data_IF_754705353870
#
_entry.id   IF_754705353870
#
_cell.length_a   1.000
_cell.length_b   1.000
_cell.length_c   1.000
_cell.angle_alpha   90.00
_cell.angle_beta   90.00
_cell.angle_gamma   90.00
#
_symmetry.space_group_name_H-M   'P 1'
#
loop_
_entity.id
_entity.type
_entity.pdbx_description
1 polymer ?
#
# COMPACT_ATOMS: atom_id res chain seq x y z
N UNK A 1 -9.21 20.14 -14.37
CA UNK A 1 -7.96 20.02 -15.12
C UNK A 1 -7.41 18.59 -14.35
N UNK A 2 -6.85 18.05 -14.61
CA UNK A 2 -6.30 16.58 -14.13
C UNK A 2 -4.56 16.48 -14.53
N UNK A 3 -3.76 16.12 -13.60
CA UNK A 3 -2.18 16.68 -13.92
C UNK A 3 -2.22 15.01 -13.83
N UNK A 4 -1.05 14.02 -14.62
CA UNK A 4 -0.64 13.31 -14.26
C UNK A 4 0.52 13.29 -13.79
N UNK A 5 1.14 12.03 -12.84
CA UNK A 5 2.29 12.49 -12.10
C UNK A 5 3.31 11.11 -12.44
N UNK A 6 4.20 10.35 -13.79
CA UNK A 6 4.45 9.42 -13.63
C UNK A 6 6.21 9.93 -12.92
N UNK A 7 6.40 9.87 -11.93
CA UNK A 7 8.30 10.32 -10.96
C UNK A 7 8.68 9.17 -10.36
N UNK A 8 9.50 9.05 -10.34
CA UNK A 8 10.32 8.57 -9.18
C UNK A 8 9.87 9.18 -7.89
N UNK A 9 10.21 8.28 -6.41
CA UNK A 9 9.84 9.40 -4.98
C UNK A 9 11.77 10.83 -5.91
N UNK A 10 10.81 11.55 -5.84
CA UNK A 10 11.77 12.84 -5.60
C UNK A 10 11.04 14.44 -5.05
N UNK A 11 12.02 15.52 -4.94
CA UNK A 11 11.28 16.37 -4.91
C UNK A 11 10.34 17.17 -5.64
N UNK A 12 10.41 16.97 -7.24
CA UNK A 12 9.88 17.45 -8.32
C UNK A 12 8.44 16.49 -8.06
N UNK A 13 8.53 15.41 -7.31
CA UNK A 13 6.96 14.99 -7.05
C UNK A 13 6.02 15.77 -6.30
N UNK A 14 6.95 16.06 -5.31
CA UNK A 14 6.41 16.54 -4.11
C UNK A 14 5.90 18.19 -4.33
N UNK A 15 6.77 19.08 -5.12
CA UNK A 15 6.40 20.24 -5.92
C UNK A 15 5.31 20.36 -6.74
N UNK A 16 5.43 19.70 -7.61
CA UNK A 16 4.09 18.91 -8.62
C UNK A 16 2.86 18.90 -7.90
N UNK A 17 3.17 18.00 -7.03
CA UNK A 17 1.49 17.59 -6.50
C UNK A 17 0.77 19.13 -5.17
N UNK A 18 1.89 19.56 -5.16
CA UNK A 18 1.46 21.21 -3.58
C UNK A 18 0.92 21.85 -5.09
N UNK A 19 1.68 22.07 -5.99
CA UNK A 19 1.83 23.22 -6.97
C UNK A 19 0.09 22.81 -7.79
N UNK A 20 -0.49 21.72 -8.32
CA UNK A 20 -1.61 21.22 -8.59
C UNK A 20 -2.64 21.95 -7.89
N UNK A 21 -2.02 21.37 -6.45
CA UNK A 21 -3.28 21.47 -5.11
C UNK A 21 -3.64 22.54 -4.68
N UNK A 22 -2.49 23.49 -5.13
CA UNK A 22 -2.98 25.03 -5.01
C UNK A 22 -3.46 25.54 -6.13
N UNK A 23 -3.93 25.47 -7.25
CA UNK A 23 -3.93 26.12 -8.29
C UNK A 23 -6.00 25.27 -8.70
N UNK A 24 -5.64 24.08 -7.62
CA UNK A 24 -7.56 23.74 -8.18
C UNK A 24 -7.12 22.30 -9.10
N UNK A 25 -6.18 21.69 -9.39
CA UNK A 25 -5.48 21.16 -10.53
C UNK A 25 -6.57 19.69 -9.28
N UNK A 26 -6.70 18.57 -10.25
CA UNK A 26 -6.30 17.53 -9.79
C UNK A 26 -5.37 16.59 -10.44
N UNK A 27 -4.69 15.95 -8.88
CA UNK A 27 -3.53 14.58 -9.07
C UNK A 27 -3.90 13.56 -9.48
N UNK A 28 -3.21 13.11 -10.48
CA UNK A 28 -3.04 11.74 -10.96
C UNK A 28 -1.88 10.86 -11.27
N UNK A 29 -1.47 10.80 -9.89
CA UNK A 29 -0.24 10.12 -9.90
C UNK A 29 -0.09 8.70 -10.15
N UNK A 30 0.76 8.55 -11.22
CA UNK A 30 0.65 7.12 -11.75
C UNK A 30 1.78 6.11 -11.30
N UNK A 31 1.36 4.65 -10.87
CA UNK A 31 2.36 3.80 -10.92
C UNK A 31 3.13 3.59 -12.23
N UNK A 32 4.80 3.94 -12.25
CA UNK A 32 5.29 4.17 -13.46
C UNK A 32 5.59 2.39 -13.41
N UNK A 33 5.42 1.73 -12.81
CA UNK A 33 5.85 0.40 -12.81
C UNK A 33 4.93 -0.52 -14.54
N UNK A 34 3.61 0.42 -14.27
CA UNK A 34 2.90 -0.15 -15.08
C UNK A 34 3.39 -0.29 -16.84
N UNK A 35 2.69 -0.90 -17.35
CA UNK A 35 3.12 -1.62 -18.79
C UNK A 35 2.02 -0.22 -19.70
N UNK A 36 2.98 0.32 -20.69
CA UNK A 36 2.35 1.49 -21.82
C UNK A 36 0.80 1.35 -21.76
N UNK A 37 0.04 -0.14 -22.02
CA UNK A 37 -1.45 -0.06 -22.40
C UNK A 37 -1.82 0.27 -21.18
N UNK A 38 -1.40 0.21 -19.73
CA UNK A 38 -2.54 -0.19 -18.10
C UNK A 38 -2.36 1.77 -18.53
N UNK A 39 -0.80 2.59 -18.76
CA UNK A 39 -1.14 3.97 -18.74
C UNK A 39 -1.78 4.44 -19.66
N UNK A 40 -2.21 4.43 -20.99
CA UNK A 40 -2.41 4.53 -22.07
C UNK A 40 -4.55 4.58 -21.42
N UNK A 41 -4.73 3.65 -20.88
CA UNK A 41 -6.04 3.09 -20.01
C UNK A 41 -6.15 4.28 -19.08
N UNK A 42 -5.37 4.55 -17.96
CA UNK A 42 -5.35 5.58 -16.93
C UNK A 42 -5.96 7.05 -17.77
N UNK A 43 -4.54 7.44 -18.09
CA UNK A 43 -4.25 9.07 -18.79
C UNK A 43 -5.65 8.84 -19.74
N UNK A 44 -6.82 8.24 -20.34
CA UNK A 44 -7.61 8.36 -20.73
C UNK A 44 -8.94 8.08 -20.20
N UNK A 45 -8.77 7.40 -19.08
CA UNK A 45 -9.79 7.42 -18.32
C UNK A 45 -10.34 9.04 -17.17
N UNK A 46 -8.74 9.14 -16.71
CA UNK A 46 -8.94 10.06 -15.89
C UNK A 46 -8.45 11.56 -16.69
N UNK A 47 -9.11 11.26 -17.57
CA UNK A 47 -8.98 12.37 -18.92
C UNK A 47 -7.72 13.84 -18.49
N UNK A 48 -6.53 13.48 -18.14
CA UNK A 48 -5.75 13.65 -17.93
C UNK A 48 -5.07 14.31 -18.97
N UNK A 49 -5.05 15.94 -19.54
CA UNK A 49 -4.65 16.58 -20.03
C UNK A 49 -2.76 17.06 -20.06
N UNK A 50 -2.78 16.99 -18.74
CA UNK A 50 -0.75 17.03 -18.60
C UNK A 50 -0.37 15.91 -18.29
N UNK A 51 0.78 15.61 -18.22
CA UNK A 51 1.85 14.58 -18.06
C UNK A 51 2.80 15.10 -17.45
N UNK A 52 3.51 15.07 -16.03
CA UNK A 52 4.78 15.05 -15.83
C UNK A 52 5.46 13.99 -15.26
N UNK A 53 6.68 13.65 -16.20
CA UNK A 53 7.40 12.45 -15.89
C UNK A 53 8.78 12.55 -15.64
N UNK A 54 9.44 11.33 -15.39
CA UNK A 54 11.23 11.37 -14.83
C UNK A 54 11.50 10.99 -16.41
N UNK A 55 12.82 11.17 -16.59
CA UNK A 55 14.14 10.49 -17.68
C UNK A 55 13.74 9.43 -17.80
N UNK A 56 13.90 8.21 -16.75
CA UNK A 56 14.05 6.93 -16.45
C UNK A 56 12.69 6.63 -17.89
N UNK A 57 11.54 7.23 -17.88
CA UNK A 57 10.61 6.57 -18.36
C UNK A 57 10.51 7.40 -20.09
N UNK A 58 11.24 7.81 -20.60
CA UNK A 58 11.19 8.68 -22.01
C UNK A 58 10.69 7.42 -23.07
N UNK A 59 11.33 6.00 -22.79
CA UNK A 59 10.93 5.28 -23.89
C UNK A 59 9.08 5.06 -23.96
N UNK A 60 8.77 5.01 -22.44
CA UNK A 60 7.15 4.64 -22.41
C UNK A 60 6.73 5.78 -22.95
N UNK A 61 7.05 7.16 -22.71
CA UNK A 61 5.93 8.15 -22.76
C UNK A 61 6.33 8.55 -24.04
N UNK A 62 7.59 8.15 -25.38
CA UNK A 62 7.45 8.46 -26.32
C UNK A 62 6.51 7.57 -26.74
N UNK A 63 6.08 6.39 -26.32
CA UNK A 63 5.17 5.20 -27.34
C UNK A 63 3.51 5.91 -27.14
N UNK A 64 3.48 6.67 -25.69
CA UNK A 64 2.70 6.89 -25.71
C UNK A 64 2.07 8.26 -26.73
N UNK A 65 3.22 9.38 -26.77
CA UNK A 65 2.78 10.11 -27.00
C UNK A 65 2.42 9.85 -29.21
N UNK A 66 3.20 8.71 -29.42
CA UNK A 66 3.09 8.50 -30.53
C UNK A 66 2.09 7.90 -30.77
N UNK A 67 1.48 7.22 -29.85
CA UNK A 67 0.05 6.69 -30.14
C UNK A 67 -1.13 7.67 -30.71
N UNK A 68 -0.80 9.21 -30.53
CA UNK A 68 -2.06 10.42 -30.67
C UNK A 68 -2.81 10.56 -29.72
N UNK A 69 -3.93 10.12 -30.46
CA UNK A 69 -5.54 10.48 -30.31
C UNK A 69 -5.76 9.23 -28.54
N UNK A 70 -5.27 8.15 -28.67
CA UNK A 70 -5.23 7.53 -27.36
C UNK A 70 -5.31 8.12 -26.28
N UNK A 71 -4.94 9.03 -25.85
CA UNK A 71 -4.92 9.82 -24.48
C UNK A 71 -5.27 11.20 -25.05
N UNK A 72 -5.90 11.89 -23.64
CA UNK A 72 -6.02 13.32 -23.62
C UNK A 72 -5.08 14.37 -23.13
N UNK A 73 -3.76 13.65 -23.07
CA UNK A 73 -2.47 14.41 -23.11
C UNK A 73 -2.30 15.50 -24.22
N UNK A 74 -2.36 16.65 -23.73
CA UNK A 74 -1.95 17.89 -24.78
C UNK A 74 -0.57 18.60 -24.25
N UNK A 75 0.07 18.52 -22.87
CA UNK A 75 1.20 18.74 -22.60
C UNK A 75 1.79 18.03 -21.73
N UNK A 76 3.14 17.73 -22.35
CA UNK A 76 3.90 16.76 -21.96
C UNK A 76 5.22 17.70 -21.19
N UNK A 77 5.80 17.24 -20.08
CA UNK A 77 6.79 17.53 -19.65
C UNK A 77 7.93 16.77 -19.04
N UNK A 78 8.84 16.79 -19.10
CA UNK A 78 10.27 16.02 -18.60
C UNK A 78 10.43 16.58 -17.22
N UNK A 79 10.96 15.82 -16.30
CA UNK A 79 12.15 16.32 -15.07
C UNK A 79 13.40 15.27 -15.61
N UNK A 80 14.41 16.06 -16.38
CA UNK A 80 15.99 15.04 -16.77
C UNK A 80 17.01 15.80 -15.76
N UNK A 81 17.79 15.13 -15.81
CA UNK A 81 19.21 15.24 -14.85
C UNK A 81 20.07 16.84 -15.93
N UNK A 82 19.88 16.35 -17.51
CA UNK A 82 20.81 17.22 -18.22
C UNK A 82 19.50 17.40 -19.97
N UNK A 83 19.46 18.61 -20.40
CA UNK A 83 18.98 18.29 -21.44
C UNK A 83 18.72 17.57 -22.46
N UNK A 84 17.59 16.57 -22.02
CA UNK A 84 17.01 15.45 -23.37
C UNK A 84 17.00 16.20 -24.29
N UNK A 85 17.42 15.33 -25.33
CA UNK A 85 16.88 15.63 -26.82
C UNK A 85 15.48 14.87 -27.03
N UNK A 86 14.33 15.52 -26.31
CA UNK A 86 12.89 14.93 -26.98
C UNK A 86 12.66 16.47 -27.04
N UNK A 87 12.05 16.11 -28.51
CA UNK A 87 11.60 16.86 -29.13
C UNK A 87 9.56 16.88 -28.99
N UNK A 88 9.40 16.86 -27.94
CA UNK A 88 7.67 16.56 -27.35
C UNK A 88 7.44 16.81 -26.26
N UNK A 89 8.51 16.65 -24.98
CA UNK A 89 8.27 17.22 -23.89
C UNK A 89 8.97 18.93 -24.05
N UNK A 90 8.11 19.50 -22.80
CA UNK A 90 9.06 20.66 -22.18
C UNK A 90 9.55 20.16 -20.94
N UNK A 91 11.05 20.96 -20.48
CA UNK A 91 12.00 20.17 -19.56
C UNK A 91 11.04 21.34 -18.30
N UNK A 92 10.72 20.63 -17.50
CA UNK A 92 10.43 21.03 -16.19
C UNK A 92 11.13 21.67 -15.99
N UNK A 93 12.19 21.99 -15.24
CA UNK A 93 13.08 23.37 -14.67
C UNK A 93 12.40 24.57 -15.37
N UNK A 94 12.74 24.45 -17.02
CA UNK A 94 12.36 25.51 -17.71
C UNK A 94 10.46 26.02 -17.81
N UNK A 95 9.90 24.99 -17.00
CA UNK A 95 8.82 24.76 -17.47
C UNK A 95 8.28 25.85 -15.99
N UNK A 96 8.96 25.24 -14.85
CA UNK A 96 8.30 25.53 -13.36
C UNK A 96 9.01 27.13 -13.29
N UNK A 97 10.18 27.57 -14.04
CA UNK A 97 11.17 28.64 -13.70
C UNK A 97 10.38 30.28 -14.60
N UNK A 98 9.88 29.33 -15.57
CA UNK A 98 8.68 30.47 -16.60
C UNK A 98 7.46 30.99 -16.03
N UNK A 99 7.32 30.26 -14.62
CA UNK A 99 5.80 30.76 -13.85
C UNK A 99 6.25 31.95 -12.90
N UNK A 100 4.85 32.58 -12.57
CA UNK A 100 5.41 33.67 -11.56
C UNK A 100 5.65 32.80 -10.27
N UNK A 101 6.52 33.48 -9.27
CA UNK A 101 6.83 33.23 -8.38
C UNK A 101 5.70 33.62 -7.08
N UNK A 102 4.91 34.41 -7.59
CA UNK A 102 3.76 34.75 -6.56
C UNK A 102 2.68 33.79 -6.09
N UNK A 103 2.14 33.47 -5.13
CA UNK A 103 1.33 32.92 -4.19
C UNK A 103 -0.05 33.07 -5.20
N UNK A 104 -0.12 32.20 -5.89
CA UNK A 104 -1.58 31.84 -6.88
C UNK A 104 -2.72 32.13 -5.82
N UNK A 105 -3.81 32.90 -6.40
CA UNK A 105 -5.19 32.26 -5.28
C UNK A 105 -5.61 31.16 -5.26
N UNK A 106 -6.31 30.84 -3.59
CA UNK A 106 -6.68 29.59 -3.76
C UNK A 106 -7.40 29.45 -4.50
N UNK A 107 -7.08 27.81 -5.38
CA UNK A 107 -8.13 27.28 -6.75
C UNK A 107 -8.48 26.24 -5.96
N UNK A 108 -9.00 25.78 -5.17
CA UNK A 108 -9.66 24.77 -4.36
C UNK A 108 -9.66 24.87 -2.52
N UNK A 109 -11.01 24.02 -2.51
CA UNK A 109 -10.69 23.67 -0.59
C UNK A 109 -12.31 22.82 -0.61
N UNK A 110 -12.22 22.57 0.74
CA UNK A 110 -13.36 21.57 1.39
C UNK A 110 -13.26 20.21 0.40
N UNK A 111 -14.78 20.03 0.03
CA UNK A 111 -14.69 18.80 -0.92
C UNK A 111 -14.33 19.16 -2.64
N UNK A 112 -14.13 19.84 -2.71
CA UNK A 112 -13.49 19.62 -4.15
C UNK A 112 -12.46 18.81 -4.12
N UNK A 113 -11.78 18.24 -5.70
CA UNK A 113 -10.93 17.73 -5.81
C UNK A 113 -9.67 17.46 -5.54
N UNK A 114 -8.92 16.36 -5.32
CA UNK A 114 -7.19 16.25 -5.05
C UNK A 114 -6.85 15.85 -5.90
N UNK A 115 -7.13 14.58 -5.58
CA UNK A 115 -6.43 13.09 -6.20
C UNK A 115 -7.09 12.30 -6.93
N UNK A 116 -7.11 11.32 -7.86
CA UNK A 116 -7.57 10.49 -8.50
C UNK A 116 -6.45 9.22 -8.39
N UNK A 117 -6.23 8.31 -7.50
CA UNK A 117 -5.45 6.91 -7.41
C UNK A 117 -6.18 5.85 -7.93
N UNK A 118 -5.15 5.02 -9.04
CA UNK A 118 -5.56 4.16 -9.35
C UNK A 118 -4.97 2.89 -8.55
N UNK A 119 -6.42 1.90 -8.44
CA UNK A 119 -5.93 0.42 -7.86
C UNK A 119 -6.28 -0.51 -8.95
N UNK A 120 -5.17 -1.43 -8.52
CA UNK A 120 -5.61 -2.72 -9.37
C UNK A 120 -6.56 -3.27 -8.98
N UNK A 121 -7.94 -3.14 -9.88
CA UNK A 121 -9.37 -3.80 -10.00
C UNK A 121 -9.26 -5.11 -9.56
N UNK A 122 -9.52 -6.02 -8.73
CA UNK A 122 -9.74 -7.55 -8.17
C UNK A 122 -10.16 -8.45 -10.00
N UNK A 123 -11.11 -7.60 -10.60
CA UNK A 123 -11.71 -8.37 -11.52
C UNK A 123 -11.85 -7.78 -13.08
N UNK A 124 -10.81 -7.06 -13.30
CA UNK A 124 -11.13 -5.98 -14.70
C UNK A 124 -9.43 -5.31 -14.40
N UNK A 125 -10.25 -3.68 -15.39
CA UNK A 125 -9.23 -2.66 -15.52
C UNK A 125 -9.69 -2.04 -14.13
N UNK A 126 -8.16 -0.99 -13.82
CA UNK A 126 -7.73 0.22 -12.47
C UNK A 126 -8.81 0.53 -12.45
N UNK A 127 -9.28 1.01 -11.35
CA UNK A 127 -10.64 1.74 -10.95
C UNK A 127 -9.70 3.35 -10.24
N UNK A 128 -10.13 4.34 -10.64
CA UNK A 128 -9.80 5.58 -9.91
C UNK A 128 -10.28 5.85 -8.85
N UNK A 129 -9.76 5.91 -7.43
CA UNK A 129 -10.02 6.09 -6.16
C UNK A 129 -10.27 7.95 -6.07
N UNK A 130 -11.24 8.44 -5.49
CA UNK A 130 -11.47 10.13 -6.03
C UNK A 130 -11.25 10.06 -4.63
N UNK A 131 -10.21 11.28 -3.87
CA UNK A 131 -10.09 11.91 -2.65
C UNK A 131 -10.31 13.48 -2.86
N UNK A 132 -10.46 14.22 -2.39
CA UNK A 132 -11.39 15.39 -1.91
C UNK A 132 -9.97 16.34 -1.39
N UNK A 133 -9.84 17.03 -1.00
CA UNK A 133 -8.84 18.24 0.32
C UNK A 133 -9.72 17.51 1.03
N UNK A 134 -11.12 18.08 1.63
CA UNK A 134 -11.27 17.69 3.35
C UNK A 134 -10.90 16.20 3.37
N UNK A 135 -11.13 15.08 2.55
CA UNK A 135 -11.07 13.72 3.06
C UNK A 135 -9.56 13.71 2.72
N UNK A 136 -8.89 14.06 2.24
CA UNK A 136 -7.28 14.06 2.65
C UNK A 136 -6.69 14.99 4.09
N UNK A 137 -7.59 15.90 4.43
CA UNK A 137 -7.12 16.77 5.60
C UNK A 137 -7.59 15.79 6.96
N UNK A 138 -8.85 14.87 7.36
CA UNK A 138 -9.18 14.24 7.78
C UNK A 138 -8.17 12.92 8.14
N UNK A 139 -7.70 12.30 7.02
CA UNK A 139 -6.76 11.23 6.64
C UNK A 139 -5.03 11.88 7.89
N UNK A 140 -5.18 13.47 7.24
CA UNK A 140 -3.68 13.69 8.11
C UNK A 140 -3.97 14.06 9.66
N UNK A 141 -5.60 14.60 10.00
CA UNK A 141 -5.57 14.12 11.48
C UNK A 141 -5.84 13.12 12.02
N UNK A 142 -6.17 12.35 11.32
CA UNK A 142 -6.08 10.48 12.00
C UNK A 142 -5.29 10.09 12.14
N UNK A 143 -4.26 10.61 11.19
CA UNK A 143 -2.86 9.90 11.63
C UNK A 143 -2.28 10.85 12.02
N UNK A 144 -2.23 12.33 12.48
CA UNK A 144 -1.64 12.82 13.41
C UNK A 144 -1.96 12.53 15.11
N UNK A 145 -3.42 12.40 15.74
CA UNK A 145 -3.89 11.96 16.35
C UNK A 145 -3.15 10.60 16.62
N UNK A 146 -3.33 9.95 16.29
CA UNK A 146 -3.28 8.22 16.74
C UNK A 146 -1.88 7.59 16.81
N UNK A 147 -0.69 8.43 15.84
CA UNK A 147 0.64 7.77 15.60
C UNK A 147 1.40 9.05 16.72
N UNK A 148 2.56 8.38 17.13
CA UNK A 148 3.45 9.24 17.96
C UNK A 148 3.97 10.04 16.90
N UNK A 149 4.22 10.88 16.29
CA UNK A 149 4.28 11.78 15.55
C UNK A 149 5.31 12.91 16.49
N UNK A 150 6.83 13.35 16.53
CA UNK A 150 6.81 14.31 17.36
C UNK A 150 7.31 15.92 17.32
N UNK A 151 7.71 16.68 17.02
CA UNK A 151 8.58 17.35 16.47
C UNK A 151 9.78 17.16 16.94
N UNK A 152 10.55 17.56 15.29
CA UNK A 152 11.85 17.24 15.27
C UNK A 152 12.64 15.87 14.69
N UNK A 153 11.28 14.86 14.27
CA UNK A 153 11.28 13.34 13.95
C UNK A 153 11.79 13.95 12.48
N UNK A 154 12.76 12.72 12.09
CA UNK A 154 13.06 12.27 10.41
C UNK A 154 12.58 10.86 10.01
N UNK A 155 11.07 11.37 9.08
CA UNK A 155 10.83 9.94 8.60
C UNK A 155 11.65 10.06 7.58
N UNK A 156 11.69 8.82 7.12
CA UNK A 156 12.07 7.85 5.92
C UNK A 156 10.81 7.79 5.21
N UNK A 157 10.85 7.99 3.84
CA UNK A 157 9.77 7.88 2.89
C UNK A 157 10.35 6.72 1.95
N UNK A 158 10.49 5.57 2.00
CA UNK A 158 11.06 4.92 1.10
C UNK A 158 9.72 4.37 0.07
N UNK A 159 8.37 4.19 0.39
CA UNK A 159 7.32 3.59 -0.02
C UNK A 159 6.86 4.74 -1.69
N UNK A 160 6.96 4.40 -2.51
CA UNK A 160 6.75 5.16 -3.90
C UNK A 160 5.41 6.21 -3.16
N UNK A 161 5.63 7.48 -3.77
CA UNK A 161 4.86 8.61 -3.81
C UNK A 161 3.47 8.65 -4.63
N UNK A 162 3.01 7.40 -5.13
CA UNK A 162 2.33 7.34 -6.06
C UNK A 162 1.16 6.50 -5.50
N UNK A 163 1.37 5.78 -4.17
CA UNK A 163 0.37 5.19 -2.96
C UNK A 163 0.62 6.02 -2.16
N UNK A 164 -0.69 5.77 -1.52
CA UNK A 164 -1.81 6.39 -0.24
C UNK A 164 -0.46 6.53 0.57
N UNK A 165 0.21 5.11 0.81
CA UNK A 165 1.05 4.57 2.24
C UNK A 165 2.44 5.22 2.28
N UNK A 166 2.44 6.52 0.94
CA UNK A 166 3.42 7.28 1.04
C UNK A 166 3.39 8.55 1.08
N UNK A 167 1.42 8.66 0.41
CA UNK A 167 1.71 10.16 -0.22
C UNK A 167 1.19 10.61 1.12
N UNK A 168 0.28 10.50 1.89
CA UNK A 168 0.01 10.67 3.26
C UNK A 168 1.07 11.15 4.06
N UNK A 169 1.72 9.86 4.39
CA UNK A 169 2.68 10.61 5.32
C UNK A 169 3.71 11.72 4.87
N UNK A 170 4.45 11.80 3.24
CA UNK A 170 4.83 12.75 3.25
C UNK A 170 4.02 14.45 3.64
N UNK A 171 2.95 14.41 2.70
CA UNK A 171 1.84 15.42 3.21
C UNK A 171 1.56 15.86 4.41
N UNK A 172 1.23 14.72 5.48
CA UNK A 172 1.61 14.82 7.12
C UNK A 172 2.94 15.52 7.54
N UNK A 173 3.82 15.24 6.91
CA UNK A 173 5.03 15.53 7.76
C UNK A 173 5.59 16.57 7.40
N UNK A 174 5.03 17.41 5.90
CA UNK A 174 4.76 19.22 5.55
C UNK A 174 3.86 19.45 6.65
N UNK A 175 2.89 18.87 6.66
CA UNK A 175 1.72 20.03 8.11
C UNK A 175 2.02 19.81 8.88
N UNK A 176 2.87 18.89 9.44
CA UNK A 176 3.85 18.91 11.25
C UNK A 176 5.16 19.35 11.11
N UNK A 177 5.79 20.17 10.00
CA UNK A 177 7.13 20.35 10.19
C UNK A 177 7.96 19.37 9.80
N UNK A 178 7.47 17.87 10.09
CA UNK A 178 8.71 16.97 10.43
C UNK A 178 9.64 16.78 8.77
N UNK A 179 10.83 16.41 8.69
CA UNK A 179 12.32 16.59 7.89
C UNK A 179 11.49 15.00 7.27
N UNK A 180 11.42 14.69 5.96
CA UNK A 180 11.09 13.81 5.40
C UNK A 180 12.75 13.69 4.87
N UNK A 181 13.14 12.37 4.91
CA UNK A 181 14.11 11.91 4.34
C UNK A 181 13.88 10.66 2.67
N UNK A 182 13.60 11.15 1.75
CA UNK A 182 13.00 10.54 0.90
C UNK A 182 14.42 9.26 0.01
N UNK A 183 13.91 8.62 0.00
CA UNK A 183 14.61 7.44 -1.14
C UNK A 183 14.08 7.29 -2.39
N UNK A 184 15.00 7.68 -3.71
CA UNK A 184 14.26 7.48 -4.69
C UNK A 184 13.93 6.11 -5.24
N UNK A 185 14.30 5.05 -4.46
CA UNK A 185 14.11 4.01 -4.74
C UNK A 185 14.46 2.58 -3.33
N UNK A 186 14.02 2.01 -3.21
CA UNK A 186 14.14 1.16 -1.78
C UNK A 186 15.20 0.32 -2.16
N UNK A 187 16.34 0.42 -0.99
CA UNK A 187 17.30 -0.51 -1.51
C UNK A 187 17.53 -0.71 0.24
N UNK A 188 17.53 -2.39 0.73
CA UNK A 188 17.82 -2.38 2.00
C UNK A 188 18.68 -2.32 2.71
N UNK A 189 20.07 -2.10 1.81
CA UNK A 189 21.22 -1.84 2.87
C UNK A 189 20.96 -0.11 2.92
N UNK A 190 21.20 0.70 1.99
CA UNK A 190 20.80 1.91 2.14
C UNK A 190 19.39 2.72 3.28
N UNK A 191 18.73 2.04 3.12
CA UNK A 191 17.49 2.34 4.33
C UNK A 191 18.19 2.05 5.72
N UNK A 192 18.84 1.41 6.20
CA UNK A 192 20.25 1.26 7.01
C UNK A 192 21.00 2.14 7.27
N UNK A 193 21.71 2.21 6.51
CA UNK A 193 22.38 3.62 6.09
C UNK A 193 21.90 5.18 6.52
N UNK A 194 20.80 5.27 6.03
CA UNK A 194 19.95 6.48 6.16
C UNK A 194 19.88 6.71 7.54
N UNK A 195 19.10 5.68 8.22
CA UNK A 195 18.28 5.29 9.26
C UNK A 195 20.01 5.64 10.71
N UNK A 196 20.97 5.64 10.02
CA UNK A 196 21.91 6.37 11.08
C UNK A 196 22.38 7.16 10.60
N UNK A 197 22.66 7.33 9.17
CA UNK A 197 23.02 8.58 8.78
C UNK A 197 22.64 10.01 9.22
N UNK A 198 21.49 9.56 8.84
CA UNK A 198 20.18 10.61 8.71
C UNK A 198 19.38 10.80 10.10
N UNK A 199 19.72 9.83 11.03
CA UNK A 199 19.07 9.79 12.50
C UNK A 199 17.71 9.26 12.37
N UNK A 200 17.13 8.76 11.47
CA UNK A 200 15.68 8.51 10.93
C UNK A 200 14.94 8.04 12.64
N UNK A 201 13.70 8.51 13.00
CA UNK A 201 12.79 8.63 14.02
C UNK A 201 12.09 6.98 13.98
N UNK A 202 11.18 7.86 12.16
CA UNK A 202 9.76 6.59 12.29
C UNK A 202 10.06 6.18 10.63
N UNK A 203 9.37 5.54 10.32
CA UNK A 203 9.07 5.06 8.96
C UNK A 203 7.54 4.19 9.00
N UNK A 204 7.08 3.94 7.34
CA UNK A 204 6.16 2.95 7.14
C UNK A 204 6.97 2.35 6.06
N UNK A 205 6.76 0.92 6.36
CA UNK A 205 7.63 0.04 5.45
C UNK A 205 6.48 -1.47 5.02
N UNK A 206 6.59 -1.65 3.78
CA UNK A 206 5.41 -2.90 3.41
C UNK A 206 6.60 -3.67 4.30
N UNK A 207 5.73 -5.70 4.65
CA UNK A 207 6.20 -6.04 5.02
C UNK A 207 7.67 -7.03 4.16
N UNK A 208 7.38 -7.01 2.94
CA UNK A 208 8.36 -7.55 2.14
C UNK A 208 9.91 -6.59 2.02
N UNK A 209 9.72 -5.53 2.51
CA UNK A 209 10.70 -4.79 2.89
C UNK A 209 11.40 -4.63 4.17
N UNK A 210 10.40 -5.03 4.91
CA UNK A 210 11.13 -5.46 6.21
C UNK A 210 11.73 -6.62 6.33
N UNK A 211 11.89 -8.01 5.74
CA UNK A 211 12.09 -8.77 5.69
C UNK A 211 13.16 -8.64 4.77
N UNK A 212 13.84 -7.89 3.64
CA UNK A 212 15.01 -7.88 2.89
C UNK A 212 15.79 -7.02 4.19
N UNK A 213 15.06 -6.03 4.63
CA UNK A 213 16.15 -5.30 5.83
C UNK A 213 16.59 -5.87 6.50
N UNK A 214 15.90 -6.93 7.25
CA UNK A 214 16.64 -8.53 8.24
C UNK A 214 17.15 -9.11 7.60
N UNK A 215 17.59 -9.39 6.08
CA UNK A 215 18.50 -10.28 5.47
C UNK A 215 19.62 -9.50 5.01
N UNK A 216 19.76 -8.12 5.41
CA UNK A 216 20.42 -7.22 5.02
C UNK A 216 22.55 -8.04 6.16
N UNK A 217 23.35 -8.08 5.79
CA UNK A 217 24.44 -8.94 6.75
C UNK A 217 24.86 -7.67 7.61
N UNK A 218 24.90 -8.37 8.60
CA UNK A 218 25.45 -7.44 10.07
C UNK A 218 25.01 -6.09 10.46
N UNK A 219 23.35 -6.60 10.60
CA UNK A 219 22.81 -5.35 10.73
C UNK A 219 23.00 -4.97 11.59
N UNK A 220 23.80 -5.33 12.95
CA UNK A 220 24.07 -5.02 14.11
C UNK A 220 25.11 -3.92 14.05
N UNK A 221 25.83 -3.49 13.10
CA UNK A 221 26.56 -2.67 12.94
C UNK A 221 26.15 -1.03 12.35
N UNK A 222 25.21 -1.11 12.23
CA UNK A 222 24.21 0.19 12.21
C UNK A 222 23.55 0.47 13.22
N UNK A 223 23.81 1.58 13.63
CA UNK A 223 23.19 2.75 14.73
C UNK A 223 21.73 3.43 14.74
N UNK A 224 20.90 2.28 15.12
CA UNK A 224 19.45 2.26 14.59
C UNK A 224 18.65 3.32 16.14
N UNK A 225 19.77 3.54 17.28
CA UNK A 225 19.05 4.21 18.15
C UNK A 225 18.10 5.43 17.93
N UNK A 226 18.10 6.04 17.35
CA UNK A 226 17.49 6.85 16.93
C UNK A 226 15.75 6.69 15.93
N UNK A 227 15.93 5.06 15.63
CA UNK A 227 14.44 4.70 15.26
C UNK A 227 13.18 4.33 16.76
N UNK A 228 12.48 4.87 16.57
CA UNK A 228 11.37 4.50 17.58
C UNK A 228 10.49 3.19 17.26
N UNK A 229 9.80 3.71 16.14
CA UNK A 229 8.84 2.71 15.38
C UNK A 229 8.95 2.44 13.70
N UNK A 230 8.54 1.68 13.44
CA UNK A 230 8.39 1.52 12.41
C UNK A 230 7.10 1.12 12.35
N UNK A 231 5.91 1.55 11.13
CA UNK A 231 4.54 1.16 10.80
C UNK A 231 4.76 -0.23 9.63
N UNK A 232 3.77 -0.80 9.83
CA UNK A 232 3.76 -1.52 8.63
C UNK A 232 2.50 -2.22 8.33
N UNK A 233 2.27 -2.60 6.99
CA UNK A 233 0.98 -3.05 6.49
C UNK A 233 0.80 -3.04 5.07
N UNK A 234 -0.22 -2.40 4.51
CA UNK A 234 -0.97 -3.33 2.86
C UNK A 234 -0.61 -4.60 2.76
N UNK A 235 0.09 -5.18 3.36
CA UNK A 235 0.16 -7.05 3.29
C UNK A 235 -0.01 -7.88 4.74
N UNK A 236 -0.26 -8.79 4.68
CA UNK A 236 0.02 -9.24 6.11
C UNK A 236 1.18 -9.66 6.52
N UNK A 237 1.34 -9.07 7.87
CA UNK A 237 2.32 -9.09 8.84
C UNK A 237 3.00 -10.13 9.19
N UNK A 238 4.00 -11.42 8.49
CA UNK A 238 3.83 -12.36 9.70
C UNK A 238 4.49 -12.25 11.30
N UNK A 239 4.30 -12.50 11.83
CA UNK A 239 4.45 -13.25 13.00
C UNK A 239 6.15 -12.94 13.97
N UNK A 240 6.58 -13.94 12.66
CA UNK A 240 8.18 -13.71 12.87
C UNK A 240 8.57 -13.23 12.68
N UNK A 241 8.22 -12.08 11.60
CA UNK A 241 8.82 -11.03 11.14
C UNK A 241 8.90 -10.14 12.15
N UNK A 242 7.79 -10.11 13.02
CA UNK A 242 7.52 -8.94 14.21
C UNK A 242 8.40 -9.01 15.73
N UNK A 243 8.73 -10.43 15.37
CA UNK A 243 9.08 -11.09 16.98
C UNK A 243 11.05 -10.84 15.97
N UNK A 244 11.29 -10.58 15.42
CA UNK A 244 12.65 -10.92 14.79
C UNK A 244 13.09 -9.06 14.99
N UNK A 245 12.35 -8.27 14.16
CA UNK A 245 12.39 -6.73 15.28
C UNK A 245 12.08 -6.34 16.30
N UNK A 246 11.31 -7.12 16.90
CA UNK A 246 11.42 -6.94 18.33
C UNK A 246 12.25 -7.73 19.53
N UNK A 247 13.36 -8.52 18.61
CA UNK A 247 14.74 -9.36 19.05
C UNK A 247 15.51 -8.08 19.37
N UNK A 248 15.15 -7.68 18.10
CA UNK A 248 16.16 -5.76 17.87
C UNK A 248 16.28 -4.72 18.70
N UNK A 249 15.19 -4.95 19.45
CA UNK A 249 14.36 -3.37 20.49
C UNK A 249 13.91 -2.49 19.33
N UNK A 250 13.04 -3.11 18.50
CA UNK A 250 11.97 -2.20 17.58
C UNK A 250 10.91 -2.52 17.56
N UNK A 251 10.36 -1.64 17.69
CA UNK A 251 8.82 -1.76 17.34
C UNK A 251 8.19 -1.59 16.40
N UNK A 252 7.35 -2.50 15.82
CA UNK A 252 6.67 -2.67 14.81
C UNK A 252 5.19 -2.64 15.14
N UNK A 253 4.53 -1.26 14.95
CA UNK A 253 3.41 -1.21 14.89
C UNK A 253 2.15 -1.47 13.39
N UNK A 254 2.13 -2.51 13.51
CA UNK A 254 0.83 -2.99 12.38
C UNK A 254 -0.41 -2.18 12.28
N UNK A 255 -0.29 -1.36 10.68
CA UNK A 255 -1.17 -0.70 10.71
C UNK A 255 -2.06 -1.29 9.47
N UNK A 256 -3.65 -0.86 9.02
CA UNK A 256 -4.16 -1.50 8.04
C UNK A 256 -4.99 -0.53 7.43
N UNK A 257 -5.28 -0.32 6.39
CA UNK A 257 -6.12 0.65 5.70
C UNK A 257 -5.94 0.11 4.18
N UNK A 258 -6.74 1.12 3.45
CA UNK A 258 -6.38 1.03 1.98
C UNK A 258 -6.55 2.44 1.05
N UNK A 259 -6.21 2.53 -0.02
CA UNK A 259 -6.74 3.76 -0.99
C UNK A 259 -8.20 4.34 -0.82
N UNK A 260 -8.97 3.34 -0.72
CA UNK A 260 -10.43 3.82 -0.26
C UNK A 260 -10.31 4.65 0.99
N UNK A 261 -10.08 4.14 1.91
CA UNK A 261 -10.03 5.00 2.91
C UNK A 261 -8.96 6.26 3.64
N UNK A 262 -8.53 6.35 2.16
CA UNK A 262 -7.21 7.60 2.24
C UNK A 262 -5.93 7.05 3.13
N UNK A 263 -5.89 5.97 3.27
CA UNK A 263 -4.89 5.17 4.28
C UNK A 263 -5.49 4.71 5.62
N UNK A 264 -5.48 5.19 6.71
CA UNK A 264 -5.95 4.78 7.70
C UNK A 264 -7.29 3.67 8.15
N UNK A 265 -7.34 3.15 8.74
CA UNK A 265 -8.88 2.56 9.33
C UNK A 265 -8.32 2.03 10.38
N UNK A 266 -7.26 0.87 10.88
CA UNK A 266 -6.37 0.75 12.39
C UNK A 266 -5.53 0.74 12.23
N UNK A 267 -5.22 0.69 13.51
CA UNK A 267 -3.59 0.92 13.89
C UNK A 267 -2.81 0.13 15.48
N UNK A 268 -2.41 -0.48 15.99
CA UNK A 268 -1.34 -1.34 16.74
C UNK A 268 -1.32 -0.40 17.57
N UNK A 269 -1.05 -0.21 19.07
CA UNK A 269 -0.50 0.77 20.24
C UNK A 269 0.95 0.59 20.41
N UNK A 270 2.27 0.88 20.61
CA UNK A 270 3.11 0.50 21.01
C UNK A 270 3.27 -0.78 22.41
N UNK A 271 2.56 -0.25 23.27
CA UNK A 271 1.98 -1.09 24.43
C UNK A 271 1.72 -2.24 23.72
N UNK A 272 0.96 -2.48 22.96
CA UNK A 272 -0.25 -3.78 22.42
C UNK A 272 0.58 -4.58 20.99
N UNK A 273 1.86 -3.76 20.35
CA UNK A 273 2.52 -4.49 19.66
C UNK A 273 2.85 -6.06 20.06
N UNK A 274 3.26 -5.93 21.12
CA UNK A 274 4.03 -7.74 21.55
C UNK A 274 2.84 -8.51 22.22
N UNK A 275 2.01 -8.06 22.66
CA UNK A 275 0.53 -8.58 23.56
C UNK A 275 -0.22 -8.93 22.39
N UNK A 276 -0.24 -8.78 21.50
CA UNK A 276 -1.66 -8.49 20.13
C UNK A 276 -0.97 -8.96 19.13
N UNK A 277 0.07 -9.59 18.75
CA UNK A 277 1.16 -9.94 18.11
C UNK A 277 -0.36 -10.56 16.76
N UNK A 278 0.13 -10.14 15.42
CA UNK A 278 -0.89 -10.67 14.29
C UNK A 278 -2.16 -9.51 14.46
N UNK A 279 -2.48 -8.65 15.57
CA UNK A 279 -3.55 -7.75 14.80
C UNK A 279 -3.17 -6.52 14.24
N UNK A 280 -3.76 -5.67 13.26
CA UNK A 280 -3.97 -5.20 13.01
C UNK A 280 -4.34 -3.42 13.99
N UNK A 281 -4.76 -4.14 15.42
CA UNK A 281 -4.47 -3.06 16.48
C UNK A 281 -6.58 -2.58 16.49
N UNK A 282 -6.63 -1.22 16.47
CA UNK A 282 -8.04 -0.61 16.85
C UNK A 282 -7.88 -0.20 15.81
N UNK A 283 -9.20 0.77 15.37
CA UNK A 283 -9.59 1.89 14.84
C UNK A 283 -8.91 2.95 15.25
N UNK A 284 -8.48 3.79 13.96
CA UNK A 284 -7.98 5.42 14.16
C UNK A 284 -8.67 6.24 14.80
N UNK A 285 -8.08 7.36 15.35
CA UNK A 285 -8.81 8.04 16.19
C UNK A 285 -9.81 8.72 14.73
N UNK A 286 -10.87 9.19 15.39
CA UNK A 286 -12.04 9.75 14.02
C UNK A 286 -12.42 8.81 12.35
N UNK A 287 -12.12 7.10 13.40
CA UNK A 287 -12.32 6.04 12.32
C UNK A 287 -13.31 5.56 13.35
N UNK A 288 -14.34 4.63 12.33
CA UNK A 288 -15.22 3.70 13.39
C UNK A 288 -14.42 2.52 11.94
N UNK A 289 -14.93 1.17 12.93
CA UNK A 289 -15.01 -0.20 12.21
C UNK A 289 -15.19 -1.24 12.77
N UNK A 290 -16.01 -1.55 11.59
CA UNK A 290 -16.97 -2.69 12.25
C UNK A 290 -16.40 -4.22 11.92
N UNK A 291 -17.05 -5.43 11.96
CA UNK A 291 -16.77 -6.62 11.31
C UNK A 291 -18.02 -7.01 11.04
N UNK A 292 -18.47 -7.18 9.65
CA UNK A 292 -20.10 -7.72 9.62
C UNK A 292 -20.39 -8.63 8.92
N UNK A 293 -21.37 -9.49 9.48
CA UNK A 293 -21.74 -10.31 8.79
C UNK A 293 -22.55 -10.77 7.86
N UNK A 294 -22.85 -11.67 7.06
CA UNK A 294 -23.76 -11.82 5.66
C UNK A 294 -25.09 -11.44 5.65
N UNK A 295 -25.41 -11.48 7.04
CA UNK A 295 -26.96 -10.60 7.52
C UNK A 295 -27.05 -9.37 7.66
N UNK A 296 -25.71 -8.76 7.48
CA UNK A 296 -25.41 -7.01 7.31
C UNK A 296 -25.69 -6.50 9.27
N UNK A 297 -25.03 -7.33 9.95
CA UNK A 297 -24.80 -7.47 11.64
C UNK A 297 -23.96 -7.42 12.12
N UNK A 298 -23.71 -6.95 13.18
CA UNK A 298 -21.87 -6.94 13.74
C UNK A 298 -21.72 -8.34 14.41
N UNK A 299 -20.80 -8.75 13.83
CA UNK A 299 -20.23 -10.31 14.08
C UNK A 299 -19.73 -10.19 15.58
N UNK A 300 -20.59 -10.92 17.02
CA UNK A 300 -20.11 -11.06 18.03
C UNK A 300 -18.35 -11.29 18.26
N UNK A 301 -17.63 -11.30 19.25
CA UNK A 301 -16.18 -11.64 19.30
C UNK A 301 -16.02 -12.75 18.83
N UNK A 302 -14.55 -12.51 17.70
CA UNK A 302 -13.93 -13.59 17.29
C UNK A 302 -14.95 -14.61 16.12
N UNK A 303 -15.65 -14.14 15.56
CA UNK A 303 -16.60 -14.58 14.77
C UNK A 303 -16.35 -13.48 13.61
N UNK A 304 -16.12 -14.26 12.08
CA UNK A 304 -15.07 -13.45 11.07
C UNK A 304 -16.75 -13.08 10.33
N UNK A 305 -15.80 -12.05 9.59
CA UNK A 305 -16.85 -11.06 8.64
C UNK A 305 -15.99 -10.06 7.87
N UNK A 306 -16.87 -9.34 6.97
CA UNK A 306 -16.35 -7.91 6.47
C UNK A 306 -16.27 -6.83 6.91
N UNK A 307 -14.63 -6.52 6.66
CA UNK A 307 -14.59 -5.31 7.53
C UNK A 307 -14.78 -4.07 6.96
N UNK A 308 -15.89 -3.03 7.63
CA UNK A 308 -16.74 -1.90 6.91
C UNK A 308 -15.52 -0.59 7.98
N UNK A 309 -15.42 0.31 7.04
CA UNK A 309 -14.65 1.32 7.51
C UNK A 309 -15.70 2.96 7.16
N UNK A 310 -15.75 3.37 8.77
CA UNK A 310 -16.43 5.04 8.38
C UNK A 310 -16.03 5.64 8.74
N UNK A 311 -15.53 7.16 8.31
CA UNK A 311 -14.93 8.43 8.85
C UNK A 311 -14.36 9.07 7.98
N UNK A 312 -14.38 11.02 8.15
CA UNK A 312 -14.20 11.70 7.11
C UNK A 312 -13.31 11.52 6.35
N UNK A 313 -12.47 10.81 5.98
CA UNK A 313 -11.27 10.63 5.47
C UNK A 313 -11.83 9.20 4.00
N UNK A 314 -13.22 9.02 4.26
CA UNK A 314 -13.67 7.84 3.50
C UNK A 314 -13.58 8.43 1.99
N UNK A 315 -12.87 7.60 1.10
CA UNK A 315 -12.94 8.35 -0.67
C UNK A 315 -14.48 8.91 -1.31
N UNK A 316 -14.35 9.44 -2.09
CA UNK A 316 -15.51 10.47 -2.08
C UNK A 316 -16.40 8.98 -3.24
N UNK A 317 -15.92 8.77 -4.41
CA UNK A 317 -16.13 7.74 -5.33
C UNK A 317 -15.24 6.97 -6.06
N UNK A 318 -15.62 6.01 -6.81
CA UNK A 318 -14.60 5.84 -7.77
C UNK A 318 -14.93 6.72 -9.37
N UNK A 319 -13.78 7.30 -9.56
CA UNK A 319 -14.02 7.85 -10.86
C UNK A 319 -14.70 7.15 -12.05
N UNK A 320 -15.81 7.93 -12.43
CA UNK A 320 -16.63 7.39 -13.24
C UNK A 320 -17.39 6.15 -13.28
N UNK A 321 -17.29 5.53 -12.27
CA UNK A 321 -18.05 4.31 -11.63
C UNK A 321 -18.94 4.36 -10.65
N UNK A 322 -20.27 5.24 -11.04
CA UNK A 322 -20.84 5.31 -9.99
C UNK A 322 -21.87 3.59 -9.47
N UNK A 323 -21.83 2.66 -10.35
CA UNK A 323 -22.51 1.75 -9.68
C UNK A 323 -21.11 0.82 -8.74
N UNK A 324 -20.30 1.08 -8.81
CA UNK A 324 -19.39 0.66 -8.25
C UNK A 324 -19.04 1.10 -6.58
N UNK A 325 -19.00 2.61 -7.34
CA UNK A 325 -19.56 3.20 -5.30
C UNK A 325 -20.01 3.14 -5.08
N UNK A 326 -21.77 2.58 -5.28
CA UNK A 326 -22.79 2.15 -4.85
C UNK A 326 -22.64 1.03 -3.94
N UNK A 327 -21.71 0.18 -4.66
CA UNK A 327 -21.44 -1.43 -3.77
C UNK A 327 -20.88 -0.85 -3.11
N UNK A 328 -19.82 -0.46 -2.91
CA UNK A 328 -18.23 -0.07 -2.03
C UNK A 328 -19.27 0.78 -1.25
N UNK A 329 -19.78 2.04 -1.05
CA UNK A 329 -20.12 2.70 0.10
C UNK A 329 -21.59 2.59 -0.18
N UNK A 330 -21.86 2.56 1.21
CA UNK A 330 -23.28 1.88 2.00
C UNK A 330 -24.22 3.20 1.97
N UNK A 331 -25.36 3.27 1.57
CA UNK A 331 -26.67 4.45 1.73
C UNK A 331 -25.71 5.23 3.12
N UNK A 332 -25.66 4.68 4.19
CA UNK A 332 -25.41 5.39 5.49
C UNK A 332 -23.75 5.67 5.88
N UNK A 333 -23.04 5.17 4.45
CA UNK A 333 -21.54 6.10 4.64
C UNK A 333 -20.48 4.86 4.74
N UNK A 334 -20.79 3.69 4.93
CA UNK A 334 -19.84 2.71 5.34
C UNK A 334 -19.53 2.14 4.02
N UNK A 335 -18.17 2.03 4.25
CA UNK A 335 -16.94 1.46 3.05
C UNK A 335 -16.96 0.13 3.61
N UNK A 336 -17.37 -0.84 2.32
CA UNK A 336 -17.25 -2.34 2.65
C UNK A 336 -16.04 -2.55 1.97
N UNK A 337 -15.03 -3.09 2.77
CA UNK A 337 -13.67 -3.21 2.26
C UNK A 337 -13.43 -4.67 1.36
N UNK A 338 -14.27 -5.39 1.13
CA UNK A 338 -13.76 -6.64 0.76
C UNK A 338 -12.82 -7.03 1.65
N UNK A 339 -12.37 -7.20 2.61
CA UNK A 339 -11.62 -8.20 3.30
C UNK A 339 -12.21 -8.40 4.61
N UNK A 340 -12.08 -9.74 4.81
CA UNK A 340 -12.55 -10.66 5.61
C UNK A 340 -11.26 -10.14 7.02
N UNK A 341 -12.17 -10.06 8.58
CA UNK A 341 -11.42 -9.79 9.67
C UNK A 341 -12.21 -10.52 11.08
N UNK A 342 -11.43 -10.73 11.97
CA UNK A 342 -12.70 -11.08 13.51
C UNK A 342 -11.98 -10.02 14.30
N UNK A 343 -12.81 -9.72 15.72
CA UNK A 343 -12.70 -8.82 16.26
C UNK A 343 -12.38 -9.60 17.43
N UNK A 344 -11.73 -9.17 18.22
CA UNK A 344 -11.73 -10.15 20.08
C UNK A 344 -12.15 -9.00 20.77
N UNK A 345 -12.72 -9.28 21.97
CA UNK A 345 -13.51 -9.25 23.21
C UNK A 345 -12.97 -7.38 23.57
N UNK A 346 -11.46 -7.34 23.77
CA UNK A 346 -11.00 -6.00 24.23
C UNK A 346 -11.17 -4.92 22.81
N UNK A 347 -11.73 -5.56 21.33
CA UNK A 347 -11.85 -4.41 19.92
C UNK A 347 -10.79 -4.72 19.18
N UNK A 348 -9.54 -5.61 19.02
CA UNK A 348 -8.38 -5.59 18.16
C UNK A 348 -8.92 -6.64 17.23
N UNK A 349 -8.79 -5.89 16.25
CA UNK A 349 -9.17 -6.29 15.18
C UNK A 349 -7.78 -7.22 14.05
N UNK A 350 -8.14 -8.31 13.67
CA UNK A 350 -7.19 -9.66 13.05
C UNK A 350 -7.78 -9.38 11.84
N UNK A 351 -6.88 -9.05 10.76
CA UNK A 351 -7.21 -9.49 8.86
C UNK A 351 -6.93 -10.66 8.94
N UNK A 352 -7.96 -11.65 8.53
CA UNK A 352 -7.46 -12.91 8.19
C UNK A 352 -7.06 -12.90 6.56
N UNK A 353 -7.75 -12.79 5.42
CA UNK A 353 -7.24 -12.49 3.85
C UNK A 353 -8.66 -11.59 3.37
N UNK A 354 -8.15 -11.52 1.99
CA UNK A 354 -9.25 -10.48 1.51
C UNK A 354 -10.27 -12.21 1.34
N UNK A 355 -11.87 -11.47 0.80
CA UNK A 355 -13.12 -12.42 0.64
C UNK A 355 -13.08 -12.90 -0.59
N UNK A 356 -12.15 -12.67 -1.63
CA UNK A 356 -11.96 -13.08 -2.90
C UNK A 356 -10.88 -13.90 -2.61
N UNK A 357 -10.16 -13.93 -2.39
CA UNK A 357 -8.57 -15.34 -1.82
C UNK A 357 -8.97 -16.18 -1.07
N UNK A 358 -10.13 -16.39 -0.22
CA UNK A 358 -10.62 -17.31 0.58
C UNK A 358 -10.89 -18.32 0.02
N UNK A 359 -9.88 -19.57 0.15
CA UNK A 359 -10.12 -20.72 -0.49
C UNK A 359 -11.42 -21.59 0.31
N UNK A 360 -12.59 -22.28 -1.00
CA UNK A 360 -13.95 -22.64 -0.39
C UNK A 360 -13.52 -24.07 -0.29
N UNK A 361 -13.18 -24.97 0.80
CA UNK A 361 -12.51 -26.44 0.79
C UNK A 361 -13.47 -27.16 1.39
N UNK A 362 -14.42 -27.78 0.85
CA UNK A 362 -15.20 -28.87 1.85
C UNK A 362 -16.46 -28.18 2.51
N UNK A 363 -16.77 -27.09 2.15
CA UNK A 363 -17.90 -25.99 2.56
C UNK A 363 -17.20 -25.27 3.85
N UNK A 364 -15.74 -24.90 4.17
CA UNK A 364 -15.23 -24.43 5.00
C UNK A 364 -14.35 -23.68 4.46
N UNK A 365 -14.44 -22.29 4.96
CA UNK A 365 -13.70 -21.13 4.55
C UNK A 365 -11.98 -21.62 5.14
N UNK A 366 -10.96 -21.48 4.21
CA UNK A 366 -10.19 -22.04 4.48
C UNK A 366 -8.78 -20.31 4.07
N UNK A 367 -7.97 -19.92 4.72
CA UNK A 367 -7.63 -18.07 4.49
C UNK A 367 -5.89 -18.19 4.26
N UNK A 368 -6.11 -18.21 3.14
CA UNK A 368 -4.30 -18.42 2.73
C UNK A 368 -3.29 -17.99 3.76
N UNK A 369 -3.32 -16.47 4.58
CA UNK A 369 -2.35 -15.85 5.50
C UNK A 369 -2.41 -16.90 6.90
N UNK A 370 -3.00 -17.55 7.13
CA UNK A 370 -3.17 -18.52 8.17
C UNK A 370 -2.28 -19.84 8.15
N UNK A 371 -2.11 -20.26 6.65
CA UNK A 371 -1.24 -21.58 5.80
C UNK A 371 0.22 -20.90 5.95
N UNK A 372 0.00 -19.36 5.31
CA UNK A 372 1.25 -19.02 4.75
C UNK A 372 2.07 -18.10 5.97
N UNK A 373 1.71 -18.18 7.13
CA UNK A 373 2.25 -17.62 8.48
C UNK A 373 2.57 -18.85 9.29
N UNK A 374 1.79 -19.96 8.91
CA UNK A 374 2.51 -21.44 9.06
C UNK A 374 3.97 -22.01 8.54
N UNK A 375 3.91 -22.01 7.20
CA UNK A 375 4.99 -22.17 6.55
C UNK A 375 6.18 -21.57 6.45
N UNK A 376 5.78 -19.86 6.69
CA UNK A 376 7.22 -19.26 7.34
C UNK A 376 7.81 -19.20 8.04
N UNK A 377 7.41 -20.13 9.22
CA UNK A 377 8.26 -20.68 10.68
C UNK A 377 9.18 -21.71 9.86
N UNK A 378 9.01 -22.21 8.50
CA UNK A 378 10.29 -23.11 8.65
C UNK A 378 11.40 -22.61 7.86
N UNK A 379 12.55 -22.86 8.11
CA UNK A 379 13.85 -21.94 8.00
C UNK A 379 14.41 -22.08 6.89
N UNK A 380 13.69 -23.23 5.92
CA UNK A 380 14.19 -23.16 4.43
C UNK A 380 13.30 -22.23 3.73
N UNK A 381 12.35 -21.86 4.04
CA UNK A 381 11.75 -21.23 2.88
C UNK A 381 11.90 -19.49 3.02
N UNK A 382 11.81 -18.78 2.11
CA UNK A 382 12.08 -16.89 1.38
C UNK A 382 10.40 -16.76 2.12
N UNK A 383 9.91 -16.80 0.75
CA UNK A 383 8.73 -16.48 0.65
C UNK A 383 7.40 -17.69 0.34
N UNK A 384 6.28 -17.64 0.34
CA UNK A 384 5.05 -18.39 0.38
C UNK A 384 4.00 -17.29 -0.18
N UNK A 385 3.27 -18.19 -1.10
CA UNK A 385 1.96 -17.59 -1.22
C UNK A 385 0.92 -18.81 -1.43
N UNK A 386 -0.38 -18.79 -0.96
CA UNK A 386 -1.06 -20.26 -0.70
C UNK A 386 -2.46 -19.68 -1.81
N UNK A 387 -2.80 -20.32 -2.79
CA UNK A 387 -3.98 -20.30 -3.39
C UNK A 387 -4.59 -21.46 -3.84
N UNK A 388 -6.21 -20.95 -4.02
CA UNK A 388 -7.06 -22.24 -4.08
C UNK A 388 -6.57 -23.42 -5.45
N UNK A 389 -6.67 -24.29 -5.09
CA UNK A 389 -6.29 -24.92 -6.73
C UNK A 389 -7.74 -25.88 -6.86
N UNK A 390 -8.03 -26.19 -7.88
CA UNK A 390 -9.17 -27.34 -8.24
C UNK A 390 -9.34 -28.00 -7.63
N UNK A 391 -10.40 -28.82 -6.77
CA UNK A 391 -10.36 -30.24 -6.01
C UNK A 391 -11.42 -31.31 -6.66
N UNK A 392 -11.38 -32.51 -6.85
CA UNK A 392 -12.60 -33.44 -7.58
C UNK A 392 -13.40 -33.28 -5.92
N UNK A 393 -13.07 -33.50 -4.99
CA UNK A 393 -13.25 -34.10 -3.72
C UNK A 393 -13.80 -32.65 -3.05
N UNK A 394 -13.46 -31.64 -2.88
CA UNK A 394 -13.28 -30.76 -1.92
C UNK A 394 -13.82 -29.25 -2.78
N UNK A 395 -14.32 -29.43 -3.72
CA UNK A 395 -14.24 -28.12 -5.01
C UNK A 395 -13.25 -27.35 -5.13
N UNK A 396 -12.35 -26.71 -3.82
CA UNK A 396 -10.93 -25.88 -4.26
C UNK A 396 -10.11 -26.76 -2.87
N UNK A 397 -8.97 -26.81 -2.78
CA UNK A 397 -7.90 -26.93 -1.84
C UNK A 397 -6.93 -26.01 -1.79
N UNK A 398 -6.21 -25.99 -0.58
CA UNK A 398 -5.23 -25.10 -0.56
C UNK A 398 -3.79 -25.63 -1.32
N UNK A 399 -2.92 -25.36 -2.18
CA UNK A 399 -1.70 -25.42 -2.90
C UNK A 399 -0.67 -24.00 -2.02
N UNK A 400 0.21 -24.78 -1.93
CA UNK A 400 1.59 -24.04 -1.61
C UNK A 400 2.55 -23.46 -2.20
N UNK A 401 2.09 -22.05 -2.76
CA UNK A 401 3.67 -21.80 -3.73
C UNK A 401 4.95 -20.88 -2.81
N UNK A 402 5.82 -21.55 -2.81
CA UNK A 402 7.17 -22.00 -2.38
C UNK A 402 8.44 -21.02 -3.19
N UNK A 403 8.94 -20.07 -2.18
CA UNK A 403 10.38 -19.52 -2.64
C UNK A 403 11.41 -19.95 -2.00
N UNK A 404 12.25 -20.51 -2.32
CA UNK A 404 13.35 -21.64 -1.56
C UNK A 404 14.52 -20.84 -0.78
N UNK A 405 14.99 -20.47 0.32
CA UNK A 405 16.48 -20.09 0.73
C UNK A 405 17.07 -20.86 0.42
N UNK A 406 16.99 -22.00 0.09
CA UNK A 406 18.42 -22.99 -0.18
C UNK A 406 18.02 -24.33 -0.84
N UNK A 407 18.75 -24.81 -1.74
CA UNK A 407 18.15 -25.83 -2.89
C UNK A 407 17.47 -27.13 -2.84
N UNK A 408 17.79 -27.45 -0.87
CA UNK A 408 17.33 -29.17 -0.37
C UNK A 408 15.79 -28.72 0.01
N UNK A 409 14.90 -28.02 -0.44
CA UNK A 409 13.60 -28.16 0.63
C UNK A 409 12.59 -28.82 -0.21
N UNK A 410 11.88 -29.62 0.09
CA UNK A 410 11.23 -30.83 -0.58
C UNK A 410 9.64 -30.21 -0.38
N UNK A 411 8.59 -30.56 -1.09
CA UNK A 411 7.17 -30.44 -0.91
C UNK A 411 6.63 -31.61 0.33
N UNK A 412 7.31 -32.81 0.50
CA UNK A 412 7.00 -33.34 1.81
C UNK A 412 7.58 -32.80 2.85
N UNK A 413 8.94 -31.76 3.08
CA UNK A 413 9.13 -31.11 4.38
C UNK A 413 8.03 -29.68 4.70
N UNK A 414 7.46 -29.35 3.32
CA UNK A 414 6.60 -28.15 3.76
C UNK A 414 4.95 -28.91 3.96
N UNK A 415 4.74 -30.41 3.36
CA UNK A 415 3.13 -30.69 4.25
C UNK A 415 3.87 -31.10 5.72
N UNK A 416 4.81 -32.10 5.77
CA UNK A 416 5.07 -32.32 7.30
C UNK A 416 5.02 -31.03 8.27
N UNK A 417 5.56 -30.06 7.56
CA UNK A 417 5.69 -28.38 8.76
C UNK A 417 4.51 -27.99 8.97
N UNK A 418 3.27 -28.27 8.46
CA UNK A 418 1.87 -27.97 8.72
C UNK A 418 1.19 -28.63 8.93
N UNK A 419 1.44 -30.10 9.46
CA UNK A 419 1.07 -31.41 10.13
C UNK A 419 0.95 -31.19 11.45
N UNK A 420 -0.18 -31.22 12.31
CA UNK A 420 -0.50 -31.21 13.42
C UNK A 420 -0.04 -29.53 13.66
N UNK A 421 -0.11 -28.48 12.64
CA UNK A 421 -0.19 -27.10 13.74
C UNK A 421 -1.33 -26.60 12.62
N UNK A 422 -2.29 -27.04 12.24
CA UNK A 422 -3.39 -26.67 11.72
C UNK A 422 -4.25 -27.56 11.55
N UNK A 423 -5.31 -27.47 11.49
CA UNK A 423 -6.85 -28.52 11.10
C UNK A 423 -6.74 -29.00 9.99
N UNK A 424 -6.95 -30.09 9.53
CA UNK A 424 -6.89 -30.84 8.67
C UNK A 424 -7.47 -30.55 7.26
N UNK A 425 -8.46 -29.47 7.59
CA UNK A 425 -9.00 -29.25 6.02
C UNK A 425 -8.47 -27.81 5.59
N UNK A 426 -7.25 -27.59 6.34
CA UNK A 426 -6.36 -26.26 5.99
C UNK A 426 -5.20 -26.54 5.68
N UNK A 427 -4.40 -28.04 5.86
CA UNK A 427 -3.23 -28.31 5.18
C UNK A 427 -3.01 -28.25 4.07
N UNK A 428 -2.26 -27.44 3.52
CA UNK A 428 -1.81 -27.49 1.72
C UNK A 428 -2.13 -29.01 1.16
N UNK A 429 -2.45 -28.97 0.16
CA UNK A 429 -2.49 -30.57 -0.44
C UNK A 429 -1.47 -30.74 -1.15
N UNK A 430 -0.67 -29.67 -1.74
CA UNK A 430 0.86 -29.84 -2.71
C UNK A 430 1.77 -28.67 -2.34
N UNK A 431 2.66 -28.89 -2.48
CA UNK A 431 3.35 -27.46 -2.69
C UNK A 431 4.78 -27.68 -3.77
N UNK A 432 4.28 -26.20 -4.67
CA UNK A 432 5.30 -26.18 -5.74
C UNK A 432 6.43 -25.02 -5.27
N UNK A 433 7.83 -25.11 -6.27
CA UNK A 433 8.20 -24.35 -5.95
C UNK A 433 8.81 -23.50 -6.69
N UNK A 434 8.91 -22.24 -6.66
CA UNK A 434 9.21 -21.02 -7.80
C UNK A 434 10.35 -19.98 -7.64
N UNK A 435 11.08 -19.52 -8.29
CA UNK A 435 12.24 -18.85 -8.09
C UNK A 435 11.73 -17.39 -7.18
N UNK A 436 10.15 -16.93 -7.36
CA UNK A 436 9.93 -15.24 -6.77
C UNK A 436 8.39 -15.75 -7.06
N UNK A 437 7.36 -14.87 -6.16
CA UNK A 437 6.12 -15.15 -5.65
C UNK A 437 5.90 -13.73 -7.38
N UNK A 438 4.63 -14.06 -8.26
CA UNK A 438 4.55 -12.89 -8.67
C UNK A 438 3.59 -11.75 -8.12
N UNK A 439 4.28 -11.08 -8.48
CA UNK A 439 3.60 -9.62 -7.67
C UNK A 439 3.04 -8.30 -8.79
N UNK A 440 2.01 -7.76 -8.52
CA UNK A 440 1.44 -6.35 -9.17
C UNK A 440 2.67 -5.77 -9.35
N UNK A 441 2.16 -4.45 -10.17
CA UNK A 441 3.48 -3.07 -10.44
C UNK A 441 3.51 -2.63 -8.56
N UNK A 442 1.98 -3.02 -7.68
CA UNK A 442 2.14 -2.28 -6.61
C UNK A 442 3.13 -3.30 -5.53
N UNK A 443 3.93 -4.16 -6.07
CA UNK A 443 4.40 -4.80 -5.24
C UNK A 443 3.73 -5.94 -4.51
N UNK A 444 2.06 -5.91 -4.39
CA UNK A 444 1.25 -7.24 -4.38
C UNK A 444 1.47 -8.73 -4.78
N UNK A 445 1.12 -9.35 -3.71
CA UNK A 445 1.04 -10.90 -4.42
C UNK A 445 -0.36 -11.15 -5.11
N UNK A 446 0.01 -11.62 -6.37
CA UNK A 446 -0.69 -11.99 -7.18
C UNK A 446 -1.40 -13.37 -7.01
N UNK A 447 -2.49 -13.31 -6.19
CA UNK A 447 -2.90 -15.18 -5.86
C UNK A 447 -3.78 -15.86 -7.02
#
# INVERSE_FOLDING_TARGET
DRVALALMNSAEFVESYFAIAKIGGIVVPLNWRLVPDELEFILKDSGSSTLIFGEEFIDTFTDLHNRGDKTDVTEWIQVASASAENNFAADYVDFRDSGSPEEPAIGACDDELLYIMYTSGTTGLPKGVVHSHNTSLWALFTFAASCDLRDADRYLVALPLFHVGSLIPITLNIYRGVTSVVMREFDPQRAWELIQEEKITNSLLVPAMLNFMEQVPDVAQYDYSSLRWIQSGASPLPVSLIQKYADMELDIHQIYGLTESCGPACVISAENALSKIGSTGRAFFHTEVRVVGEDGVDCQPNIQGEVWVSGKHIMVEYWNRPEATAATITADGWLRTGDVASVDDEGFIYIQDRMKDMIISGAENVYPAEIENVILTHAGVAEVAVIGQPSVKWGESPLAVVVRKNGDLSEQDILRHCDGKMARFKLPKAAVFIEAIPRNANGKVLK
#
